data_IF_708743339740
#
_entry.id   IF_708743339740
#
_cell.length_a   1.000
_cell.length_b   1.000
_cell.length_c   1.000
_cell.angle_alpha   90.00
_cell.angle_beta   90.00
_cell.angle_gamma   90.00
#
_symmetry.space_group_name_H-M   'P 1'
#
loop_
_entity.id
_entity.type
_entity.pdbx_description
1 polymer ?
#
# COMPACT_ATOMS: atom_id res chain seq x y z
N UNK A 1 -19.75 21.72 -11.74
CA UNK A 1 -19.12 20.93 -12.31
C UNK A 1 -17.66 21.32 -12.04
N UNK A 2 -17.26 22.34 -12.34
CA UNK A 2 -15.67 23.27 -12.07
C UNK A 2 -15.32 22.86 -10.70
N UNK A 3 -16.16 23.19 -9.59
CA UNK A 3 -15.46 23.61 -8.75
C UNK A 3 -15.73 22.22 -7.93
N UNK A 4 -16.30 21.33 -8.01
CA UNK A 4 -15.90 19.52 -8.03
C UNK A 4 -14.66 19.16 -8.76
N UNK A 5 -14.68 19.75 -10.32
CA UNK A 5 -12.67 18.84 -10.95
C UNK A 5 -11.92 19.76 -9.81
N UNK A 6 -12.21 21.33 -9.28
CA UNK A 6 -10.96 21.49 -8.75
C UNK A 6 -10.75 21.13 -7.60
N UNK A 7 -11.71 20.96 -6.43
CA UNK A 7 -11.45 20.14 -5.46
C UNK A 7 -10.67 18.83 -5.31
N UNK A 8 -11.67 17.99 -6.34
CA UNK A 8 -10.31 16.57 -6.57
C UNK A 8 -9.09 16.78 -6.54
N UNK A 9 -8.35 17.85 -7.44
CA UNK A 9 -7.29 18.16 -8.22
C UNK A 9 -6.38 18.91 -6.90
N UNK A 10 -6.87 19.64 -6.02
CA UNK A 10 -5.81 19.75 -5.01
C UNK A 10 -5.65 19.02 -4.29
N UNK A 11 -7.14 18.06 -3.74
CA UNK A 11 -7.10 17.08 -2.70
C UNK A 11 -6.27 16.34 -3.10
N UNK A 12 -5.53 15.69 -4.73
CA UNK A 12 -4.77 14.79 -4.90
C UNK A 12 -3.48 15.49 -4.97
N UNK A 13 -3.40 16.32 -5.31
CA UNK A 13 -2.14 16.77 -5.29
C UNK A 13 -1.54 17.15 -3.46
N UNK A 14 -2.51 17.63 -2.69
CA UNK A 14 -2.28 17.10 -0.92
C UNK A 14 -2.19 16.10 -0.90
N UNK A 15 -2.74 15.08 -1.19
CA UNK A 15 -2.56 13.58 -0.82
C UNK A 15 -1.03 12.90 -1.34
N UNK A 16 -0.55 13.58 -2.41
CA UNK A 16 0.75 13.01 -3.14
C UNK A 16 1.32 13.66 -2.48
N UNK A 17 2.00 15.14 -2.39
CA UNK A 17 2.60 16.03 -1.90
C UNK A 17 2.98 15.15 -0.13
N UNK A 18 2.21 14.81 0.30
CA UNK A 18 1.75 14.42 1.86
C UNK A 18 2.91 12.81 1.91
N UNK A 19 2.45 12.10 0.47
CA UNK A 19 2.51 10.75 0.34
C UNK A 19 4.64 10.96 0.15
N UNK A 20 4.86 11.62 -0.44
CA UNK A 20 6.46 11.90 -1.03
C UNK A 20 7.11 12.23 0.28
N UNK A 21 6.46 13.14 1.11
CA UNK A 21 7.16 13.68 2.40
C UNK A 21 7.47 12.52 3.63
N UNK A 22 6.23 11.68 3.49
CA UNK A 22 6.42 10.73 4.61
C UNK A 22 7.19 9.92 4.02
N UNK A 23 7.42 8.92 2.62
CA UNK A 23 7.99 8.42 1.89
C UNK A 23 9.88 8.54 2.20
N UNK A 24 9.80 9.84 1.86
CA UNK A 24 10.87 10.59 2.28
C UNK A 24 12.11 10.48 3.46
N UNK A 25 11.24 10.68 4.27
CA UNK A 25 11.44 10.63 6.22
C UNK A 25 11.50 9.12 6.66
N UNK A 26 10.45 7.89 5.89
CA UNK A 26 10.23 6.73 6.23
C UNK A 26 11.44 5.48 5.48
N UNK A 27 11.79 6.17 4.03
CA UNK A 27 12.93 5.43 3.18
C UNK A 27 13.72 6.54 2.47
N UNK A 28 14.93 7.39 3.49
CA UNK A 28 15.77 8.15 3.13
C UNK A 28 16.81 7.50 2.16
N UNK A 29 16.93 6.72 1.94
CA UNK A 29 18.08 5.87 0.78
C UNK A 29 17.37 5.05 -0.16
N UNK A 30 15.74 5.24 -0.30
CA UNK A 30 15.45 4.81 -1.38
C UNK A 30 15.14 3.55 -1.61
N UNK A 31 15.46 2.53 -0.90
CA UNK A 31 15.12 1.05 -0.91
C UNK A 31 13.94 0.63 -1.34
N UNK A 32 13.81 -0.36 -2.16
CA UNK A 32 12.44 -1.44 -3.01
C UNK A 32 11.69 -1.34 -1.23
N UNK A 33 10.23 -1.58 -1.41
CA UNK A 33 9.42 -2.29 -0.52
C UNK A 33 10.23 -3.61 -0.70
N UNK A 34 10.05 -4.43 0.57
CA UNK A 34 10.19 -5.85 0.95
C UNK A 34 9.16 -6.26 -0.24
N UNK A 35 9.87 -7.53 -0.80
CA UNK A 35 9.20 -8.09 -1.83
C UNK A 35 7.71 -8.92 -0.70
N UNK A 36 6.13 -8.81 -1.33
CA UNK A 36 5.07 -9.55 -0.87
C UNK A 36 4.58 -10.07 -1.63
N UNK A 37 3.48 -10.79 -0.92
CA UNK A 37 2.52 -12.00 -1.63
C UNK A 37 1.96 -11.24 -3.18
N UNK A 38 2.30 -11.99 -4.51
CA UNK A 38 1.57 -11.00 -5.32
C UNK A 38 0.47 -10.90 -5.38
N UNK A 39 -0.77 -9.60 -5.67
CA UNK A 39 -1.86 -9.46 -5.40
C UNK A 39 -2.19 -9.71 -7.05
N UNK A 40 -3.52 -10.36 -6.77
CA UNK A 40 -4.50 -10.32 -7.74
C UNK A 40 -4.66 -8.93 -8.48
N UNK A 41 -5.29 -8.88 -9.81
CA UNK A 41 -5.55 -7.91 -10.35
C UNK A 41 -7.32 -7.13 -9.84
N UNK A 42 -7.84 -6.03 -9.70
CA UNK A 42 -8.19 -5.62 -8.76
C UNK A 42 -8.46 -5.39 -7.49
N UNK A 43 -8.48 -7.06 -7.24
CA UNK A 43 -9.14 -7.30 -5.72
C UNK A 43 -7.88 -7.78 -4.90
N UNK A 44 -6.20 -7.90 -5.41
CA UNK A 44 -5.51 -7.55 -4.35
C UNK A 44 -5.47 -8.94 -3.71
N UNK A 45 -4.82 -9.15 -2.51
CA UNK A 45 -4.63 -10.27 -1.96
C UNK A 45 -6.16 -10.97 -1.04
N UNK A 46 -7.04 -10.33 -1.37
CA UNK A 46 -8.34 -10.43 -0.61
C UNK A 46 -8.89 -11.68 -0.63
N UNK A 47 -8.91 -12.62 -1.38
CA UNK A 47 -9.33 -13.55 -2.29
C UNK A 47 -7.92 -14.63 -1.68
N UNK A 48 -6.56 -14.22 -1.26
CA UNK A 48 -6.03 -15.30 -0.38
C UNK A 48 -6.36 -15.22 0.79
N UNK A 49 -6.49 -14.38 1.81
CA UNK A 49 -6.98 -14.20 2.78
C UNK A 49 -8.18 -15.20 3.44
N UNK A 50 -8.04 -16.41 4.65
CA UNK A 50 -8.83 -17.06 5.15
C UNK A 50 -9.68 -16.58 5.47
N UNK A 51 -11.46 -16.59 5.66
CA UNK A 51 -12.50 -16.31 6.81
C UNK A 51 -11.65 -16.12 8.33
N UNK A 52 -11.26 -17.68 8.44
CA UNK A 52 -10.78 -17.89 9.94
C UNK A 52 -9.54 -18.22 9.88
N UNK A 53 -8.19 -17.66 10.92
CA UNK A 53 -6.87 -18.32 10.70
C UNK A 53 -5.98 -17.75 9.72
N UNK A 54 -6.45 -16.33 9.97
CA UNK A 54 -5.65 -15.70 9.11
C UNK A 54 -3.96 -15.23 9.56
N UNK A 55 -4.04 -15.32 10.79
CA UNK A 55 -3.13 -15.30 11.77
C UNK A 55 -1.64 -16.10 10.88
N UNK A 56 -1.93 -17.70 10.61
CA UNK A 56 -1.26 -18.32 9.74
C UNK A 56 -0.89 -17.93 8.74
N UNK A 57 -1.25 -17.93 7.99
CA UNK A 57 -0.96 -16.69 6.81
C UNK A 57 -0.24 -15.92 6.50
N UNK A 58 -0.43 -14.90 7.88
CA UNK A 58 0.26 -13.79 7.82
C UNK A 58 1.84 -13.96 8.64
N UNK A 59 1.79 -15.11 9.75
CA UNK A 59 3.03 -15.91 10.18
C UNK A 59 3.97 -16.31 9.18
N UNK A 60 3.12 -17.27 7.65
CA UNK A 60 3.27 -17.94 6.80
C UNK A 60 4.59 -16.76 6.10
N UNK A 61 3.57 -15.17 5.57
CA UNK A 61 4.20 -14.44 4.95
C UNK A 61 5.03 -13.40 5.49
N UNK A 62 5.56 -13.34 6.71
CA UNK A 62 6.34 -12.64 7.78
C UNK A 62 8.10 -13.67 7.44
N UNK A 63 7.41 -15.05 7.54
CA UNK A 63 8.85 -15.78 7.26
C UNK A 63 9.04 -15.89 6.30
N UNK A 64 8.30 -15.62 4.96
CA UNK A 64 8.66 -15.75 3.41
C UNK A 64 9.03 -14.49 2.89
N UNK A 65 8.84 -13.20 3.84
CA UNK A 65 8.77 -11.90 2.93
C UNK A 65 9.67 -11.13 4.10
N UNK A 66 9.59 -11.26 5.24
CA UNK A 66 9.85 -10.59 6.06
C UNK A 66 11.31 -10.91 6.14
N UNK A 67 11.71 -8.83 6.07
CA UNK A 67 12.99 -8.98 6.21
C UNK A 67 13.46 -8.69 7.80
#
# INVERSE_FOLDING_TARGET
MRDILLGGLVLSLVLIHRRRTKEEAENPQGLPLPPGPKPLPLLGNALQIPSSGSWHLYTKWQKTYGE
#
